data_IF_617937663385
#
_entry.id   IF_617937663385
#
_cell.length_a   1.000
_cell.length_b   1.000
_cell.length_c   1.000
_cell.angle_alpha   90.00
_cell.angle_beta   90.00
_cell.angle_gamma   90.00
#
_symmetry.space_group_name_H-M   'P 1'
#
loop_
_entity.id
_entity.type
_entity.pdbx_description
1 polymer ?
#
# COMPACT_ATOMS: atom_id res chain seq x y z
N UNK A 1 8.34 22.61 5.97
CA UNK A 1 8.86 21.51 5.43
C UNK A 1 7.45 20.63 6.02
N UNK A 2 7.72 19.27 4.98
CA UNK A 2 6.26 18.97 5.38
C UNK A 2 7.04 17.94 6.48
N UNK A 3 5.70 17.35 7.16
CA UNK A 3 6.28 16.36 8.17
C UNK A 3 5.84 14.97 7.48
N UNK A 4 5.28 14.97 6.74
CA UNK A 4 5.02 13.52 6.98
C UNK A 4 5.05 13.00 5.62
N UNK A 5 6.34 13.32 5.30
CA UNK A 5 6.63 12.88 4.01
C UNK A 5 7.60 11.70 4.48
N UNK A 6 6.86 10.45 3.22
CA UNK A 6 7.45 9.28 3.29
C UNK A 6 8.69 9.10 2.62
N UNK A 7 9.73 8.53 2.91
CA UNK A 7 10.98 8.28 2.36
C UNK A 7 10.99 6.42 1.64
N UNK A 8 11.59 6.55 0.57
CA UNK A 8 11.70 5.21 -0.12
C UNK A 8 12.47 3.98 0.76
N UNK A 9 11.86 3.21 1.04
CA UNK A 9 12.45 1.88 1.64
C UNK A 9 12.24 2.39 3.23
N UNK A 10 11.13 3.04 3.33
CA UNK A 10 10.68 3.35 5.04
C UNK A 10 9.51 2.27 4.96
N UNK A 11 9.81 1.07 5.95
CA UNK A 11 8.74 0.37 6.46
C UNK A 11 7.66 0.76 7.15
N UNK A 12 5.84 0.44 6.83
CA UNK A 12 4.93 0.95 6.73
C UNK A 12 3.98 -0.13 7.53
N UNK A 13 3.14 0.31 7.80
CA UNK A 13 1.71 -0.77 8.44
C UNK A 13 0.45 0.20 7.87
N UNK A 14 -0.23 -1.31 7.59
CA UNK A 14 -1.75 -0.91 7.06
C UNK A 14 -2.95 -1.98 7.97
N UNK A 15 -3.61 -1.35 8.67
CA UNK A 15 -4.52 -2.47 9.49
C UNK A 15 -6.24 -2.18 8.96
N UNK A 16 -6.96 -3.08 8.59
CA UNK A 16 -8.39 -2.85 8.51
C UNK A 16 -8.10 -1.71 8.54
N UNK A 17 -9.19 -1.23 7.43
CA UNK A 17 -10.00 0.16 7.52
C UNK A 17 -8.65 1.65 7.30
N UNK A 18 -7.86 1.11 7.54
CA UNK A 18 -6.30 2.27 7.07
C UNK A 18 -6.56 2.67 5.33
N UNK A 19 -5.93 3.13 5.09
CA UNK A 19 -5.25 3.42 3.76
C UNK A 19 -3.61 3.09 3.35
N UNK A 20 -3.18 2.87 3.01
CA UNK A 20 -2.27 2.53 2.10
C UNK A 20 -1.94 4.23 1.88
N UNK A 21 -0.43 4.50 2.70
CA UNK A 21 0.09 6.19 2.50
C UNK A 21 1.07 5.99 1.40
N UNK A 22 1.75 5.30 0.86
CA UNK A 22 2.74 4.90 0.06
C UNK A 22 2.65 3.98 -1.18
N UNK A 23 3.27 3.89 -2.20
CA UNK A 23 3.31 2.92 -3.28
C UNK A 23 4.55 1.94 -2.95
N UNK A 24 4.24 0.90 -2.57
CA UNK A 24 4.76 -0.18 -2.47
C UNK A 24 4.95 -1.30 -2.09
N UNK A 25 5.65 -2.57 -1.88
CA UNK A 25 5.47 -3.58 -1.96
C UNK A 25 5.21 -4.24 0.29
N UNK A 26 4.15 -5.40 -0.31
CA UNK A 26 4.56 -5.86 1.21
C UNK A 26 5.43 -6.75 1.11
N UNK A 27 6.09 -6.45 2.72
CA UNK A 27 6.99 -7.26 3.57
C UNK A 27 6.81 -8.21 3.94
N UNK A 28 5.16 -7.85 4.89
CA UNK A 28 4.96 -8.93 5.84
C UNK A 28 3.60 -8.98 5.69
N UNK A 29 2.86 -10.15 6.51
CA UNK A 29 1.53 -10.22 6.69
C UNK A 29 0.69 -10.48 5.51
N UNK A 30 -0.47 -9.93 5.11
CA UNK A 30 -1.45 -10.23 3.98
C UNK A 30 -2.66 -9.92 4.64
N UNK A 31 -3.44 -9.71 3.94
CA UNK A 31 -4.85 -8.59 3.70
C UNK A 31 -5.53 -8.36 2.14
N UNK A 32 -6.65 -8.35 2.12
CA UNK A 32 -7.28 -7.50 1.08
C UNK A 32 -6.78 -6.15 0.96
N UNK A 33 -7.28 -5.87 -0.23
CA UNK A 33 -6.73 -4.04 -0.50
C UNK A 33 -8.00 -3.47 -1.44
N UNK A 34 -8.55 -2.65 -1.72
CA UNK A 34 -9.66 -2.46 -2.42
C UNK A 34 -9.43 -0.84 -3.17
N UNK A 35 -8.81 -1.44 -4.34
CA UNK A 35 -7.76 -0.47 -5.33
C UNK A 35 -9.25 0.24 -6.23
N UNK A 36 -10.47 -0.23 -6.33
CA UNK A 36 -11.28 0.24 -7.06
C UNK A 36 -11.17 1.90 -7.81
N UNK A 37 -11.07 2.73 -6.73
CA UNK A 37 -11.01 4.33 -7.23
C UNK A 37 -9.83 4.19 -7.70
N UNK A 38 -8.50 3.48 -8.25
CA UNK A 38 -7.60 3.70 -8.68
C UNK A 38 -7.02 2.95 -9.91
N UNK A 39 -8.21 1.87 -9.97
CA UNK A 39 -7.50 0.95 -10.54
C UNK A 39 -9.28 0.52 -12.16
N UNK A 40 -10.39 1.10 -11.35
CA UNK A 40 -11.52 0.77 -11.95
C UNK A 40 -11.87 -0.75 -11.84
N UNK A 41 -10.93 -1.87 -10.90
CA UNK A 41 -11.31 -2.50 -10.21
C UNK A 41 -12.46 -2.42 -9.19
N UNK A 42 -13.41 -3.31 -9.42
CA UNK A 42 -14.40 -3.36 -8.13
C UNK A 42 -14.35 -4.31 -6.94
N UNK A 43 -13.52 -5.43 -7.35
CA UNK A 43 -13.05 -6.92 -6.43
C UNK A 43 -11.63 -6.37 -5.65
N UNK A 44 -11.73 -6.82 -4.33
CA UNK A 44 -10.58 -6.18 -3.47
C UNK A 44 -9.65 -7.08 -3.73
N UNK A 45 -8.34 -7.33 -3.97
CA UNK A 45 -7.35 -7.87 -4.40
C UNK A 45 -6.40 -8.83 -3.08
N UNK A 46 -5.91 -9.87 -2.91
CA UNK A 46 -5.17 -10.49 -1.77
C UNK A 46 -3.83 -9.40 -1.78
N UNK A 47 -3.85 -9.37 -1.26
CA UNK A 47 -1.88 -8.94 -0.93
C UNK A 47 -1.23 -9.43 0.23
N UNK A 48 -0.19 -10.04 -0.03
CA UNK A 48 0.63 -10.70 0.64
C UNK A 48 2.37 -10.49 0.29
N UNK A 49 3.28 -10.96 1.29
CA UNK A 49 4.65 -11.19 0.82
C UNK A 49 5.04 -10.56 -0.86
N UNK A 50 5.75 -9.43 -1.28
CA UNK A 50 6.16 -9.63 -2.59
C UNK A 50 4.96 -9.17 -3.67
N UNK A 51 3.35 -8.44 -2.83
CA UNK A 51 2.74 -7.70 -3.40
C UNK A 51 3.10 -6.49 -3.98
N UNK A 52 2.39 -5.89 -4.52
CA UNK A 52 2.56 -4.42 -5.11
C UNK A 52 1.39 -3.68 -4.10
N UNK A 53 1.41 -2.82 -3.51
CA UNK A 53 0.52 -1.47 -3.26
C UNK A 53 0.73 -0.28 -3.62
N UNK A 54 -0.58 0.25 -3.18
CA UNK A 54 -0.95 1.55 -4.55
C UNK A 54 -1.06 2.29 -3.15
N UNK A 55 -0.56 3.69 -3.38
CA UNK A 55 -0.89 4.72 -2.44
C UNK A 55 -2.69 4.82 -2.52
N UNK A 56 -2.83 5.54 -1.38
CA UNK A 56 -4.82 5.35 -1.08
C UNK A 56 -5.66 4.28 -1.71
N UNK A 57 -5.00 3.06 -1.76
CA UNK A 57 -5.80 1.56 -1.86
C UNK A 57 -5.76 1.67 -0.44
N UNK A 58 -7.37 0.58 0.45
CA UNK A 58 -7.93 0.96 1.28
C UNK A 58 -7.63 -0.70 1.93
N UNK A 59 -7.48 -0.94 3.11
CA UNK A 59 -7.43 -2.06 3.68
C UNK A 59 -8.55 -2.79 3.94
N UNK A 60 -9.20 -3.62 3.45
CA UNK A 60 -10.28 -3.90 4.13
C UNK A 60 -10.71 -4.81 4.87
N UNK A 61 -9.41 -5.83 5.24
CA UNK A 61 -9.55 -6.83 5.77
C UNK A 61 -7.84 -7.15 6.03
N UNK A 62 -7.56 -7.71 7.77
CA UNK A 62 -6.17 -8.10 7.66
C UNK A 62 -5.36 -6.49 8.05
N UNK A 63 -4.26 -7.38 7.68
CA UNK A 63 -3.05 -6.06 8.31
C UNK A 63 -1.61 -6.58 7.31
N UNK A 64 -1.27 -5.74 6.74
CA UNK A 64 0.17 -5.40 6.30
C UNK A 64 0.95 -4.89 6.41
N UNK A 65 2.35 -5.16 6.10
CA UNK A 65 3.53 -4.42 6.35
C UNK A 65 4.39 -4.59 5.10
N UNK A 66 4.07 -2.83 4.64
CA UNK A 66 5.17 -2.98 3.29
C UNK A 66 6.03 -1.60 3.24
N UNK A 67 6.97 -2.20 2.70
CA UNK A 67 8.31 -1.12 2.28
C UNK A 67 7.77 -0.01 1.29
N UNK A 68 7.80 1.32 1.48
CA UNK A 68 8.01 2.15 0.49
C UNK A 68 8.68 2.14 -0.79
N UNK A 69 8.03 2.45 -2.23
CA UNK A 69 8.99 2.26 -3.62
C UNK A 69 9.21 3.86 -3.86
N UNK A 70 9.88 4.16 -4.92
CA UNK A 70 10.09 5.05 -5.66
C UNK A 70 8.94 4.45 -7.13
N UNK A 71 8.19 4.99 -7.36
CA UNK A 71 7.54 4.18 -8.65
C UNK A 71 8.07 5.78 -9.88
N UNK A 72 7.91 4.74 -11.27
CA UNK A 72 8.25 5.78 -12.03
C UNK A 72 9.34 6.46 -11.82
N UNK A 73 9.43 7.53 -12.82
CA UNK A 73 10.96 8.09 -12.77
C UNK A 73 10.75 8.84 -12.34
N UNK A 74 11.25 9.60 -11.52
CA UNK A 74 11.13 10.69 -10.98
C UNK A 74 12.04 11.43 -11.83
N UNK A 75 12.17 11.57 -11.98
CA UNK A 75 13.43 12.00 -12.43
C UNK A 75 14.05 12.96 -11.65
#
# INVERSE_FOLDING_TARGET
MPLNQIQVGELLRANQGERIAADGVVEEGAGWCDESHLTGESLPEMKKSGSHVLAGAMVTDGSLVYRSQQLGSQT
#
